data_IF_013123460933
#
_entry.id   IF_013123460933
#
_cell.length_a   1.000
_cell.length_b   1.000
_cell.length_c   1.000
_cell.angle_alpha   90.00
_cell.angle_beta   90.00
_cell.angle_gamma   90.00
#
_symmetry.space_group_name_H-M   'P 1'
#
loop_
_entity.id
_entity.type
_entity.pdbx_description
1 polymer ?
#
# COMPACT_ATOMS: atom_id res chain seq x y z
N UNK A 1 -13.04 -13.63 17.07
CA UNK A 1 -13.03 -13.82 16.23
C UNK A 1 -14.82 -14.32 15.36
N UNK A 2 -15.78 -13.71 14.57
CA UNK A 2 -16.42 -13.53 14.36
C UNK A 2 -16.84 -14.83 13.65
N UNK A 3 -17.77 -16.02 14.02
CA UNK A 3 -18.53 -17.08 13.46
C UNK A 3 -19.35 -16.73 12.54
N UNK A 4 -18.67 -16.16 11.30
CA UNK A 4 -19.25 -15.69 10.14
C UNK A 4 -20.01 -16.91 9.32
N UNK A 5 -21.24 -16.93 9.63
CA UNK A 5 -21.81 -18.10 8.66
C UNK A 5 -21.49 -17.70 6.85
N UNK A 6 -20.86 -19.27 6.96
CA UNK A 6 -21.12 -19.26 5.23
C UNK A 6 -21.93 -19.78 4.75
N UNK A 7 -23.40 -18.34 4.75
CA UNK A 7 -24.36 -18.68 3.64
C UNK A 7 -23.36 -18.57 2.74
N UNK A 8 -24.08 -18.90 1.47
CA UNK A 8 -23.55 -18.69 0.00
C UNK A 8 -23.02 -17.09 -0.02
N UNK A 9 -22.08 -16.74 -0.84
CA UNK A 9 -21.43 -15.74 -0.72
C UNK A 9 -22.20 -15.15 -2.30
N UNK A 10 -23.50 -14.35 -1.97
CA UNK A 10 -24.31 -13.92 -3.19
C UNK A 10 -23.81 -12.21 -3.18
N UNK A 11 -23.72 -11.69 -3.82
CA UNK A 11 -23.94 -9.89 -3.96
C UNK A 11 -25.58 -9.89 -4.16
N UNK A 12 -25.71 -9.30 -3.09
CA UNK A 12 -27.15 -8.53 -2.46
C UNK A 12 -27.30 -7.54 -3.09
N UNK A 13 -28.46 -7.04 -3.54
CA UNK A 13 -28.85 -5.54 -3.78
C UNK A 13 -28.86 -4.67 -2.51
N UNK A 14 -28.28 -3.55 -2.45
CA UNK A 14 -28.16 -3.19 -1.46
C UNK A 14 -29.51 -2.31 -1.34
N UNK A 15 -30.50 -1.86 0.06
CA UNK A 15 -31.59 -1.75 0.11
C UNK A 15 -31.24 0.12 -0.17
N UNK A 16 -32.56 0.61 -1.04
CA UNK A 16 -33.08 1.95 -1.19
C UNK A 16 -31.40 3.33 0.24
N UNK A 17 -32.33 2.69 1.58
CA UNK A 17 -31.55 3.60 2.69
C UNK A 17 -30.09 2.99 2.53
N UNK A 18 -29.74 1.86 2.44
CA UNK A 18 -28.18 1.97 2.94
C UNK A 18 -27.42 2.12 1.61
N UNK A 19 -28.05 2.86 0.28
CA UNK A 19 -27.24 3.39 -0.66
C UNK A 19 -27.12 4.70 -0.66
N UNK A 20 -28.46 5.71 -0.11
CA UNK A 20 -28.65 6.79 0.15
C UNK A 20 -27.42 7.15 1.25
N UNK A 21 -27.41 6.13 2.37
CA UNK A 21 -26.22 6.70 3.73
C UNK A 21 -25.05 6.45 3.27
N UNK A 22 -24.91 5.51 1.90
CA UNK A 22 -23.32 5.25 1.85
C UNK A 22 -22.71 6.26 0.69
N UNK A 23 -23.75 6.52 -0.01
CA UNK A 23 -23.83 8.10 -0.97
C UNK A 23 -23.45 9.32 -0.38
N UNK A 24 -24.11 9.67 0.64
CA UNK A 24 -23.91 10.84 1.72
C UNK A 24 -22.55 10.38 2.72
N UNK A 25 -22.22 9.74 3.36
CA UNK A 25 -20.84 9.45 3.44
C UNK A 25 -19.98 9.33 2.16
N UNK A 26 -19.91 8.92 1.23
CA UNK A 26 -18.98 9.06 -0.34
C UNK A 26 -18.46 10.89 -0.23
N UNK A 27 -20.44 11.65 -0.62
CA UNK A 27 -19.82 12.18 -0.97
C UNK A 27 -18.93 13.51 0.06
N UNK A 28 -19.64 13.30 1.38
CA UNK A 28 -19.19 14.24 2.90
C UNK A 28 -17.60 13.62 3.08
N UNK A 29 -17.43 12.94 3.18
CA UNK A 29 -16.19 11.96 3.69
C UNK A 29 -15.16 11.70 2.70
N UNK A 30 -15.23 11.51 1.71
CA UNK A 30 -14.16 11.00 0.63
C UNK A 30 -14.33 11.70 -0.34
N UNK A 31 -15.09 12.92 -0.83
CA UNK A 31 -14.52 13.64 -2.05
C UNK A 31 -14.92 15.02 -1.87
N UNK A 32 -15.76 15.57 -0.35
CA UNK A 32 -15.44 16.78 0.31
C UNK A 32 -16.23 17.76 -0.64
N UNK A 33 -16.64 17.65 -1.31
CA UNK A 33 -17.33 18.94 -2.46
C UNK A 33 -18.31 18.47 -3.22
N UNK A 34 -18.70 17.19 -3.31
CA UNK A 34 -20.15 16.83 -4.67
C UNK A 34 -21.25 16.58 -3.95
N UNK A 35 -22.14 17.03 -4.88
CA UNK A 35 -23.36 16.93 -4.49
C UNK A 35 -23.88 15.08 -5.05
N UNK A 36 -25.01 14.63 -3.77
CA UNK A 36 -25.55 13.19 -4.09
C UNK A 36 -26.27 13.26 -5.22
N UNK A 37 -26.21 11.86 -5.91
CA UNK A 37 -27.50 11.87 -7.15
C UNK A 37 -28.89 11.83 -6.32
N UNK A 38 -29.42 12.58 -7.30
CA UNK A 38 -31.22 12.52 -7.08
C UNK A 38 -31.34 11.09 -6.83
N UNK A 39 -31.24 10.29 -7.48
CA UNK A 39 -31.62 9.08 -8.03
C UNK A 39 -30.89 7.68 -7.09
N UNK A 40 -30.26 8.03 -6.25
CA UNK A 40 -29.10 7.13 -5.60
C UNK A 40 -29.60 6.12 -4.94
N UNK A 41 -31.23 6.22 -4.79
CA UNK A 41 -32.03 5.07 -4.07
C UNK A 41 -32.28 4.19 -4.86
N UNK A 42 -32.48 4.45 -6.35
CA UNK A 42 -32.69 3.24 -7.48
C UNK A 42 -31.58 2.51 -8.29
N UNK A 43 -30.58 3.42 -7.93
CA UNK A 43 -29.39 2.80 -8.97
C UNK A 43 -29.04 1.47 -8.16
N UNK A 44 -28.70 0.45 -9.52
CA UNK A 44 -28.23 -0.64 -9.17
C UNK A 44 -26.82 -0.69 -8.30
N UNK A 45 -26.42 -1.88 -7.89
CA UNK A 45 -25.02 -2.38 -6.94
C UNK A 45 -23.85 -1.78 -7.93
N UNK A 46 -24.05 -1.77 -9.39
CA UNK A 46 -23.54 -2.01 -10.53
C UNK A 46 -23.27 -0.48 -10.82
N UNK A 47 -24.53 0.40 -10.93
CA UNK A 47 -24.51 2.47 -11.34
C UNK A 47 -23.80 2.87 -10.50
N UNK A 48 -23.79 2.03 -9.09
CA UNK A 48 -23.84 2.51 -7.59
C UNK A 48 -22.16 2.64 -7.70
N UNK A 49 -21.95 1.39 -7.86
CA UNK A 49 -19.64 1.63 -8.13
C UNK A 49 -19.67 2.37 -9.35
N UNK A 50 -20.17 2.07 -10.05
CA UNK A 50 -19.54 3.19 -11.52
C UNK A 50 -19.87 4.23 -11.04
N UNK A 51 -20.60 4.89 -10.66
CA UNK A 51 -20.70 6.65 -9.98
C UNK A 51 -19.69 6.94 -8.94
N UNK A 52 -19.38 5.74 -7.48
CA UNK A 52 -18.36 6.33 -7.26
C UNK A 52 -17.00 6.41 -7.71
N UNK A 53 -17.15 5.52 -8.66
CA UNK A 53 -15.67 5.26 -9.25
C UNK A 53 -15.24 6.75 -10.06
N UNK A 54 -16.24 6.90 -10.81
CA UNK A 54 -16.22 7.83 -11.67
C UNK A 54 -16.35 9.26 -11.02
N UNK A 55 -16.99 9.76 -9.48
CA UNK A 55 -16.88 10.76 -9.00
C UNK A 55 -15.50 10.92 -8.10
N UNK A 56 -14.77 9.77 -8.05
CA UNK A 56 -13.71 9.83 -7.24
C UNK A 56 -12.51 9.87 -8.07
N UNK A 57 -12.41 9.16 -9.24
CA UNK A 57 -11.76 9.96 -10.40
C UNK A 57 -11.36 11.11 -11.12
N UNK A 58 -12.67 11.67 -10.70
CA UNK A 58 -13.01 13.06 -10.85
C UNK A 58 -12.54 14.11 -10.50
N UNK A 59 -11.89 13.71 -8.85
CA UNK A 59 -11.64 14.57 -7.92
C UNK A 59 -10.13 13.91 -7.97
N UNK A 60 -9.49 13.42 -8.20
CA UNK A 60 -8.32 12.35 -8.25
C UNK A 60 -7.31 13.69 -9.79
N UNK A 61 -8.13 14.02 -10.72
CA UNK A 61 -8.07 14.33 -11.82
C UNK A 61 -8.04 15.99 -11.81
N UNK A 62 -8.52 16.91 -10.48
CA UNK A 62 -8.30 18.12 -10.10
C UNK A 62 -7.11 17.96 -8.87
N UNK A 63 -6.96 16.98 -8.40
CA UNK A 63 -5.64 16.86 -7.55
C UNK A 63 -4.38 16.90 -8.38
N UNK A 64 -4.20 16.34 -9.58
CA UNK A 64 -3.51 16.07 -10.27
C UNK A 64 -3.18 17.55 -11.32
N UNK A 65 -4.22 18.07 -11.68
CA UNK A 65 -4.19 19.49 -12.00
C UNK A 65 -3.69 20.69 -10.97
N UNK A 66 -3.96 20.21 -10.00
CA UNK A 66 -3.64 21.10 -8.58
C UNK A 66 -2.24 21.00 -8.04
N UNK A 67 -1.35 19.30 -8.19
CA UNK A 67 -0.22 19.53 -7.90
C UNK A 67 0.68 19.19 -8.88
N UNK A 68 0.38 19.71 -10.05
CA UNK A 68 1.34 19.59 -11.43
C UNK A 68 2.11 19.05 -11.84
N UNK A 69 0.85 17.31 -11.33
CA UNK A 69 2.03 15.98 -12.28
C UNK A 69 0.95 15.95 -13.46
N UNK A 70 0.75 16.66 -14.29
CA UNK A 70 0.40 16.16 -15.71
C UNK A 70 1.14 15.72 -16.27
N UNK A 71 1.09 14.20 -17.00
CA UNK A 71 2.06 13.86 -17.86
C UNK A 71 2.26 14.58 -19.11
N UNK A 72 3.39 14.80 -19.59
CA UNK A 72 3.80 15.04 -21.10
C UNK A 72 3.09 14.34 -22.49
N UNK A 73 2.02 15.56 -22.85
CA UNK A 73 1.11 14.99 -23.88
C UNK A 73 1.93 14.64 -25.04
N UNK A 74 3.32 15.01 -25.22
CA UNK A 74 4.01 14.33 -26.09
C UNK A 74 4.07 12.85 -26.05
N UNK A 75 4.10 12.50 -24.93
CA UNK A 75 4.57 10.52 -24.66
C UNK A 75 3.05 10.06 -25.01
N UNK A 76 2.08 10.69 -24.51
CA UNK A 76 0.20 10.20 -24.78
C UNK A 76 0.19 10.07 -26.12
N UNK A 77 0.69 11.36 -26.75
CA UNK A 77 0.60 11.00 -28.81
C UNK A 77 1.48 9.90 -29.23
N UNK A 78 2.52 9.56 -28.36
CA UNK A 78 3.56 8.79 -29.19
C UNK A 78 2.71 7.73 -28.81
N UNK A 79 2.15 7.21 -27.61
CA UNK A 79 1.93 5.69 -27.00
C UNK A 79 0.81 5.83 -27.87
N UNK A 80 -0.41 6.40 -28.42
CA UNK A 80 -1.44 6.27 -28.87
C UNK A 80 -1.36 5.88 -30.59
N UNK A 81 -0.43 6.51 -31.12
CA UNK A 81 -0.18 6.95 -32.68
C UNK A 81 0.84 5.31 -33.16
N UNK A 82 1.35 5.07 -32.25
CA UNK A 82 2.73 3.78 -32.05
C UNK A 82 1.78 2.42 -32.50
N UNK A 83 2.31 2.03 -33.92
CA UNK A 83 1.26 0.22 -34.25
C UNK A 83 2.39 -0.30 -33.62
N UNK A 84 3.81 -0.15 -33.61
CA UNK A 84 4.37 -1.39 -33.26
C UNK A 84 4.12 -1.26 -31.84
N UNK A 85 3.91 -2.83 -31.51
CA UNK A 85 4.05 -3.08 -30.13
C UNK A 85 5.65 -2.68 -29.15
N UNK A 86 6.75 -2.92 -29.67
CA UNK A 86 7.82 -2.38 -29.23
C UNK A 86 8.24 -1.34 -29.17
N UNK A 87 8.13 -0.39 -30.22
CA UNK A 87 8.03 1.04 -29.90
C UNK A 87 7.23 1.72 -28.76
N UNK A 88 5.82 0.89 -28.61
CA UNK A 88 4.82 1.51 -27.82
C UNK A 88 5.12 1.25 -26.66
N UNK A 89 5.79 -0.06 -26.44
CA UNK A 89 6.30 -0.44 -24.58
C UNK A 89 7.46 0.41 -24.50
N UNK A 90 8.16 0.64 -25.04
CA UNK A 90 9.25 1.43 -24.62
C UNK A 90 8.59 3.58 -24.64
N UNK A 91 7.71 3.60 -25.00
CA UNK A 91 6.97 4.94 -24.70
C UNK A 91 6.34 5.17 -23.80
N UNK A 92 5.84 3.91 -23.09
CA UNK A 92 4.60 3.31 -22.58
C UNK A 92 5.63 3.62 -20.70
N UNK A 93 7.13 2.91 -21.07
CA UNK A 93 8.27 2.67 -20.20
C UNK A 93 8.04 4.15 -19.66
N UNK A 94 8.48 4.79 -20.80
CA UNK A 94 9.22 6.26 -20.24
C UNK A 94 8.47 7.26 -20.10
N UNK A 95 7.19 6.97 -20.54
CA UNK A 95 5.41 7.36 -19.18
C UNK A 95 6.05 7.49 -18.51
N UNK A 96 5.62 5.75 -17.88
CA UNK A 96 5.89 5.24 -16.40
C UNK A 96 6.63 6.04 -15.52
N UNK A 97 8.10 6.23 -16.21
CA UNK A 97 8.99 6.55 -15.51
C UNK A 97 8.92 8.26 -15.13
N UNK A 98 8.51 8.66 -16.38
CA UNK A 98 7.74 10.12 -15.94
C UNK A 98 7.07 10.66 -15.13
N UNK A 99 5.77 10.17 -14.99
CA UNK A 99 5.22 10.08 -14.03
C UNK A 99 5.62 9.81 -12.72
N UNK A 100 6.50 8.83 -12.31
CA UNK A 100 7.48 8.30 -11.15
C UNK A 100 7.38 9.57 -11.23
N UNK A 101 8.87 10.06 -11.32
CA UNK A 101 9.67 11.43 -11.23
C UNK A 101 8.81 12.55 -10.89
N UNK A 102 7.64 12.84 -11.47
CA UNK A 102 6.57 13.47 -10.84
C UNK A 102 6.41 13.98 -9.38
N UNK A 103 5.76 12.31 -9.19
CA UNK A 103 5.19 11.88 -8.13
C UNK A 103 6.01 12.06 -6.99
N UNK A 104 7.09 11.19 -7.46
CA UNK A 104 8.53 11.35 -6.63
C UNK A 104 9.49 13.14 -5.82
N UNK A 105 8.88 13.83 -7.15
CA UNK A 105 9.42 15.59 -6.58
C UNK A 105 8.57 15.89 -5.80
N UNK A 106 6.82 15.81 -6.11
CA UNK A 106 5.83 15.84 -5.34
C UNK A 106 6.07 15.57 -3.69
N UNK A 107 6.23 14.22 -3.74
CA UNK A 107 6.63 13.63 -2.10
C UNK A 107 7.78 14.37 -1.47
N UNK A 108 8.79 14.57 -2.29
CA UNK A 108 10.40 14.97 -1.76
C UNK A 108 9.96 16.72 -1.32
N UNK A 109 9.33 17.60 -2.00
CA UNK A 109 8.99 18.80 -2.01
C UNK A 109 7.85 19.01 -0.82
N UNK A 110 7.03 18.47 -0.53
CA UNK A 110 6.20 18.78 0.58
C UNK A 110 6.05 18.02 1.83
N UNK A 111 7.75 17.05 1.81
CA UNK A 111 7.68 16.09 2.74
C UNK A 111 8.82 16.24 3.80
N UNK A 112 9.48 17.28 3.53
CA UNK A 112 11.06 17.04 4.53
C UNK A 112 10.73 17.52 5.71
N UNK A 113 9.60 17.84 6.10
CA UNK A 113 9.27 18.04 7.71
C UNK A 113 7.69 17.43 7.95
N UNK A 114 6.64 17.61 7.61
CA UNK A 114 5.53 16.98 8.28
C UNK A 114 5.46 15.39 8.40
N UNK A 115 5.66 15.26 9.47
CA UNK A 115 5.20 13.39 9.93
C UNK A 115 4.16 13.01 8.80
N UNK A 116 4.35 12.20 8.13
CA UNK A 116 4.15 11.73 7.31
C UNK A 116 2.61 10.86 7.95
N UNK A 117 1.38 11.39 7.26
CA UNK A 117 0.30 10.77 7.99
C UNK A 117 0.39 8.95 7.69
N UNK A 118 0.86 8.31 8.37
CA UNK A 118 0.92 6.81 8.63
C UNK A 118 -0.85 6.35 8.24
N UNK A 119 -1.12 5.89 7.25
CA UNK A 119 -1.20 4.77 6.86
C UNK A 119 -2.93 4.55 6.46
N UNK A 120 -3.67 5.38 6.12
CA UNK A 120 -5.33 4.73 6.25
C UNK A 120 -5.97 5.71 5.33
N UNK A 121 -5.80 6.56 5.20
CA UNK A 121 -6.48 8.40 5.11
C UNK A 121 -6.13 8.93 3.58
N UNK A 122 -5.79 8.08 2.47
CA UNK A 122 -5.72 8.85 0.99
C UNK A 122 -6.66 8.64 0.40
N UNK A 123 -7.82 9.03 0.43
CA UNK A 123 -9.04 9.88 -0.53
C UNK A 123 -9.06 11.38 -0.68
N UNK A 124 -9.49 11.80 -1.76
CA UNK A 124 -9.81 13.19 -2.43
C UNK A 124 -9.86 14.27 -1.33
N UNK A 125 -10.90 13.58 -0.73
CA UNK A 125 -11.23 14.71 0.65
C UNK A 125 -9.90 15.52 1.33
N UNK A 126 -9.42 14.22 1.91
CA UNK A 126 -8.13 14.39 2.98
C UNK A 126 -6.93 14.84 2.29
N UNK A 127 -6.70 14.13 0.59
CA UNK A 127 -5.52 14.32 -0.10
C UNK A 127 -5.26 15.94 -0.42
N UNK A 128 -6.27 16.98 -0.51
CA UNK A 128 -6.77 18.08 -0.76
C UNK A 128 -6.46 19.01 0.81
N UNK A 129 -6.98 18.18 1.50
CA UNK A 129 -6.94 19.22 3.04
C UNK A 129 -5.36 19.29 3.21
N UNK A 130 -4.43 17.84 3.13
CA UNK A 130 -3.10 17.28 3.67
C UNK A 130 -2.04 17.50 3.28
N UNK A 131 -2.32 17.93 1.42
CA UNK A 131 -1.40 17.78 0.48
C UNK A 131 -0.82 16.64 0.59
N UNK A 132 -0.63 15.98 1.06
CA UNK A 132 0.14 14.43 1.15
C UNK A 132 -0.83 13.69 0.28
N UNK A 133 -0.16 12.15 0.50
CA UNK A 133 -0.66 10.89 -0.28
C UNK A 133 -0.09 9.71 0.67
N UNK A 134 -0.82 8.39 0.99
CA UNK A 134 -0.29 7.51 0.91
C UNK A 134 -0.71 6.39 -0.12
N UNK A 135 -0.48 5.04 0.04
CA UNK A 135 -0.11 3.37 -1.11
C UNK A 135 -1.57 3.88 -1.64
N UNK A 136 -2.91 4.31 -0.96
CA UNK A 136 -4.11 4.65 -1.45
C UNK A 136 -4.39 5.63 -2.87
N UNK A 137 -3.41 6.67 -2.42
CA UNK A 137 -3.76 8.09 -3.10
C UNK A 137 -2.94 7.91 -4.11
N UNK A 138 -1.54 7.40 -3.67
CA UNK A 138 -0.93 6.84 -4.72
C UNK A 138 -1.37 5.98 -6.21
N UNK A 139 -1.85 5.32 -5.69
CA UNK A 139 -2.41 4.41 -6.37
C UNK A 139 -4.20 5.01 -7.27
N UNK A 140 -4.67 5.86 -6.83
CA UNK A 140 -5.15 6.24 -7.33
C UNK A 140 -4.62 7.68 -8.42
N UNK A 141 -4.23 8.30 -8.16
CA UNK A 141 -3.23 8.89 -9.07
C UNK A 141 -2.43 8.49 -10.03
N UNK A 142 -1.96 7.26 -9.97
CA UNK A 142 -1.74 6.42 -10.91
C UNK A 142 -2.71 5.55 -11.69
N UNK A 143 -3.74 5.63 -11.53
CA UNK A 143 -4.91 5.02 -12.24
C UNK A 143 -5.45 6.36 -13.59
N UNK A 144 -5.18 7.18 -12.56
CA UNK A 144 -5.76 8.57 -13.62
C UNK A 144 -4.40 8.84 -14.33
N UNK A 145 -3.49 8.98 -14.26
CA UNK A 145 -2.06 8.95 -15.51
C UNK A 145 -2.04 8.04 -16.03
N UNK A 146 -2.33 6.98 -15.81
CA UNK A 146 -1.69 5.68 -16.60
C UNK A 146 -3.08 5.87 -17.64
N UNK A 147 -4.86 5.51 -17.30
CA UNK A 147 -5.80 6.10 -17.96
C UNK A 147 -5.78 7.00 -19.42
N UNK A 148 -4.96 8.17 -18.98
CA UNK A 148 -4.77 9.27 -20.13
C UNK A 148 -4.06 8.59 -21.27
N UNK A 149 -3.18 7.60 -20.94
CA UNK A 149 -2.62 7.18 -21.96
C UNK A 149 -2.81 5.90 -22.77
N UNK A 150 -3.82 5.77 -22.45
CA UNK A 150 -4.79 4.48 -22.17
C UNK A 150 -3.35 2.97 -22.14
N UNK A 151 -2.90 3.22 -20.95
CA UNK A 151 -1.85 1.78 -20.73
C UNK A 151 -3.05 1.18 -19.79
N UNK A 152 -2.93 -0.46 -20.10
CA UNK A 152 -3.69 -1.14 -19.54
C UNK A 152 -3.28 -1.35 -17.72
N UNK A 153 -4.16 -1.13 -17.18
CA UNK A 153 -3.65 -1.00 -15.61
C UNK A 153 -4.22 -1.73 -14.49
N UNK A 154 -4.24 -2.33 -13.54
CA UNK A 154 -4.81 -3.03 -12.64
C UNK A 154 -4.35 -2.51 -11.16
N UNK A 155 -5.55 -2.71 -10.21
CA UNK A 155 -5.31 -2.60 -8.94
C UNK A 155 -4.67 -4.03 -8.39
N UNK A 156 -3.20 -4.07 -7.57
CA UNK A 156 -2.57 -4.86 -7.13
C UNK A 156 -3.06 -4.50 -5.72
N UNK A 157 -3.54 -5.84 -5.15
CA UNK A 157 -3.97 -5.50 -3.49
C UNK A 157 -2.99 -6.49 -2.38
N UNK A 158 -1.77 -6.40 -2.30
CA UNK A 158 -1.23 -7.64 -1.56
C UNK A 158 -1.66 -6.97 0.30
N UNK A 159 -1.38 -7.93 1.50
CA UNK A 159 -1.63 -7.65 2.48
C UNK A 159 -1.31 -6.32 2.93
N UNK A 160 -2.03 -5.12 3.40
CA UNK A 160 -1.62 -3.97 4.13
C UNK A 160 -1.20 -2.64 3.33
N UNK A 161 -1.63 -3.28 1.85
CA UNK A 161 -0.63 -2.11 0.50
C UNK A 161 -1.76 -2.27 -0.26
N UNK A 162 -1.18 -1.16 -1.54
CA UNK A 162 -2.05 -0.94 -2.75
C UNK A 162 -1.44 -0.43 -3.67
N UNK A 163 -1.18 -0.93 -4.97
CA UNK A 163 -0.37 -0.54 -5.48
C UNK A 163 -0.54 -0.82 -7.33
N UNK A 164 -0.45 0.24 -8.46
CA UNK A 164 -0.81 -0.19 -9.35
C UNK A 164 0.21 -0.85 -10.28
N UNK A 165 -0.71 -2.05 -11.19
CA UNK A 165 0.16 -3.15 -12.04
C UNK A 165 -0.21 -3.05 -13.11
N UNK A 166 0.67 -2.70 -13.94
CA UNK A 166 0.69 -2.47 -15.80
C UNK A 166 0.85 -3.62 -16.30
N UNK A 167 0.55 -4.12 -17.55
CA UNK A 167 0.51 -4.75 -18.62
C UNK A 167 1.18 -3.62 -19.98
N UNK A 168 2.38 -3.54 -20.06
CA UNK A 168 2.65 -2.91 -21.80
C UNK A 168 2.22 -3.91 -22.74
N UNK A 169 3.02 -2.68 -23.87
CA UNK A 169 1.72 -3.84 -24.77
C UNK A 169 2.44 -4.45 -25.66
N UNK A 170 3.82 -4.69 -25.14
CA UNK A 170 5.08 -5.88 -25.42
C UNK A 170 4.64 -7.39 -24.54
N UNK A 171 3.60 -7.26 -23.41
CA UNK A 171 3.47 -8.06 -22.32
C UNK A 171 3.98 -7.75 -21.30
N UNK A 172 5.08 -7.16 -21.15
CA UNK A 172 5.65 -6.95 -19.44
C UNK A 172 5.25 -6.34 -18.88
N UNK A 173 5.05 -6.92 -17.43
CA UNK A 173 4.14 -6.79 -16.36
C UNK A 173 5.22 -5.94 -15.34
N UNK A 174 4.64 -4.89 -15.12
CA UNK A 174 5.32 -3.40 -14.58
C UNK A 174 4.77 -3.13 -13.09
N UNK A 175 4.95 -3.31 -12.03
CA UNK A 175 5.19 -2.88 -10.50
C UNK A 175 5.23 -1.68 -10.71
N UNK A 176 4.39 -1.03 -10.28
CA UNK A 176 4.46 0.60 -9.76
C UNK A 176 3.63 0.67 -8.60
N UNK A 177 4.55 1.21 -7.25
CA UNK A 177 4.30 1.75 -6.27
C UNK A 177 5.23 3.29 -6.02
N UNK A 178 4.39 4.44 -6.60
CA UNK A 178 5.21 5.53 -6.24
C UNK A 178 4.90 6.24 -5.35
N UNK A 179 4.36 6.16 -4.27
CA UNK A 179 4.67 6.48 -2.90
C UNK A 179 5.93 5.99 -2.42
N UNK A 180 6.45 4.67 -2.51
CA UNK A 180 7.45 4.23 -2.04
C UNK A 180 8.98 3.95 -2.86
N UNK A 181 8.57 5.03 -4.60
CA UNK A 181 9.57 5.28 -5.23
C UNK A 181 10.53 3.82 -5.81
N UNK A 182 9.13 2.55 -5.71
CA UNK A 182 9.48 1.23 -6.50
C UNK A 182 8.56 1.18 -7.79
N UNK A 183 9.08 1.33 -8.83
CA UNK A 183 8.84 1.16 -10.51
C UNK A 183 9.62 0.28 -11.05
N UNK A 184 9.10 -0.35 -11.15
CA UNK A 184 9.89 -1.66 -12.03
C UNK A 184 9.29 -2.50 -13.10
N UNK A 185 10.12 -3.30 -13.92
CA UNK A 185 9.52 -4.45 -14.21
C UNK A 185 9.55 -5.77 -13.60
N UNK A 186 8.40 -6.53 -13.55
CA UNK A 186 8.30 -8.01 -13.26
C UNK A 186 8.24 -9.24 -13.36
N UNK A 187 8.54 -10.61 -13.72
CA UNK A 187 8.58 -11.46 -13.99
C UNK A 187 7.52 -12.50 -12.96
N UNK A 188 6.31 -12.33 -12.46
CA UNK A 188 4.95 -12.93 -11.80
C UNK A 188 4.99 -14.03 -12.36
N UNK A 189 4.83 -15.02 -11.40
CA UNK A 189 4.11 -16.57 -12.28
C UNK A 189 2.74 -16.24 -12.15
N UNK A 190 1.57 -15.89 -13.17
CA UNK A 190 0.27 -15.99 -12.91
C UNK A 190 -0.49 -17.05 -12.11
N UNK A 191 -1.59 -17.06 -11.45
CA UNK A 191 -2.20 -17.84 -10.42
C UNK A 191 -3.74 -17.58 -10.14
N UNK A 192 -4.58 -18.56 -9.82
CA UNK A 192 -5.78 -17.77 -9.91
C UNK A 192 -6.36 -18.76 -8.34
N UNK A 193 -6.87 -17.55 -7.73
CA UNK A 193 -7.41 -18.45 -6.21
C UNK A 193 -8.74 -16.90 -6.16
N UNK A 194 -9.65 -18.72 -5.89
CA UNK A 194 -11.44 -18.02 -6.26
C UNK A 194 -11.66 -17.18 -7.45
N UNK A 195 -11.43 -17.62 -8.51
CA UNK A 195 -11.92 -16.88 -9.29
C UNK A 195 -10.88 -15.23 -9.76
N UNK A 196 -10.06 -15.10 -8.88
CA UNK A 196 -9.38 -13.65 -8.40
C UNK A 196 -7.76 -14.26 -9.39
N UNK A 197 -7.35 -13.13 -10.56
CA UNK A 197 -6.04 -13.74 -11.28
C UNK A 197 -4.94 -13.01 -10.09
N UNK A 198 -3.96 -13.46 -9.66
CA UNK A 198 -3.14 -13.53 -8.64
C UNK A 198 -1.53 -13.28 -9.13
N UNK A 199 -0.54 -12.37 -9.04
CA UNK A 199 0.89 -12.34 -9.40
C UNK A 199 0.96 -13.07 -8.04
N UNK A 200 2.23 -14.06 -8.21
CA UNK A 200 2.72 -14.84 -7.36
C UNK A 200 4.17 -14.43 -8.09
N UNK A 201 5.11 -14.04 -6.93
CA UNK A 201 6.14 -13.48 -7.16
C UNK A 201 7.54 -13.87 -6.00
N UNK A 202 8.38 -14.55 -6.36
CA UNK A 202 9.76 -15.05 -5.32
C UNK A 202 10.43 -13.99 -5.88
N UNK A 203 10.84 -12.64 -5.57
CA UNK A 203 11.54 -11.50 -5.71
C UNK A 203 12.02 -11.23 -4.20
N UNK A 204 12.98 -11.45 -3.50
CA UNK A 204 13.40 -10.82 -2.05
C UNK A 204 13.24 -9.49 -2.08
N UNK A 205 12.82 -8.61 -2.97
CA UNK A 205 13.13 -6.84 -2.74
C UNK A 205 11.65 -6.58 -2.41
N UNK A 206 10.44 -7.55 -2.48
CA UNK A 206 9.27 -7.14 -2.33
C UNK A 206 8.60 -7.84 -1.06
N UNK A 207 7.81 -7.27 0.01
CA UNK A 207 7.19 -7.78 0.87
C UNK A 207 6.18 -8.85 1.13
N UNK A 208 5.58 -8.89 -0.02
CA UNK A 208 4.77 -9.55 -0.27
C UNK A 208 5.11 -10.69 -1.73
N UNK A 209 4.76 -12.07 -1.45
CA UNK A 209 4.68 -13.32 -2.45
C UNK A 209 3.71 -13.14 -3.47
N UNK A 210 2.38 -12.69 -2.68
CA UNK A 210 1.06 -12.82 -3.72
C UNK A 210 0.60 -11.84 -3.80
N UNK A 211 -0.10 -10.99 -4.79
CA UNK A 211 -0.88 -9.74 -5.19
C UNK A 211 -2.00 -9.86 -6.22
N UNK A 212 -3.30 -10.14 -5.37
CA UNK A 212 -4.09 -10.00 -5.97
C UNK A 212 -4.41 -8.56 -7.20
N UNK A 213 -5.25 -9.38 -8.31
CA UNK A 213 -5.27 -8.61 -8.83
C UNK A 213 -6.34 -7.85 -9.51
N UNK A 214 -7.08 -6.73 -9.22
CA UNK A 214 -8.58 -5.96 -9.90
C UNK A 214 -8.43 -4.93 -10.73
N UNK A 215 -9.71 -4.98 -11.29
CA UNK A 215 -10.13 -4.24 -12.15
C UNK A 215 -10.12 -2.51 -11.37
N UNK A 216 -9.29 -1.67 -12.00
CA UNK A 216 -9.13 -0.21 -11.34
C UNK A 216 -10.51 0.39 -10.96
N UNK A 217 -11.76 0.07 -11.51
CA UNK A 217 -12.92 0.54 -10.74
C UNK A 217 -13.44 -0.47 -9.53
N UNK A 218 -12.67 -1.29 -9.00
CA UNK A 218 -12.77 -1.93 -7.65
C UNK A 218 -11.71 -1.63 -6.48
N UNK A 219 -10.62 -0.33 -6.88
CA UNK A 219 -10.28 0.50 -6.03
C UNK A 219 -11.27 1.27 -4.97
N UNK A 220 -12.28 1.69 -5.32
CA UNK A 220 -13.59 1.81 -4.58
C UNK A 220 -13.63 0.97 -3.16
N UNK A 221 -13.58 -0.27 -3.48
CA UNK A 221 -13.51 -1.03 -2.10
C UNK A 221 -12.66 -0.68 -1.44
N UNK A 222 -11.29 -0.48 -1.61
CA UNK A 222 -10.15 -0.31 -0.73
C UNK A 222 -10.34 1.48 0.35
N UNK A 223 -11.39 2.26 -0.53
CA UNK A 223 -11.94 3.89 0.47
C UNK A 223 -12.53 3.23 1.40
N UNK A 224 -13.46 2.34 0.73
CA UNK A 224 -15.05 1.57 1.72
C UNK A 224 -14.18 1.31 2.88
N UNK A 225 -13.10 -0.07 2.60
CA UNK A 225 -12.41 -0.71 3.40
C UNK A 225 -11.50 0.23 4.69
N UNK A 226 -10.57 1.22 4.11
CA UNK A 226 -10.46 2.24 5.32
C UNK A 226 -11.35 3.06 5.81
N UNK A 227 -12.30 3.35 5.55
CA UNK A 227 -13.21 4.15 6.19
C UNK A 227 -14.03 3.02 7.63
N UNK A 228 -14.11 1.45 7.17
CA UNK A 228 -14.24 0.44 7.99
C UNK A 228 -13.31 0.34 9.41
N UNK A 229 -11.89 0.32 8.69
CA UNK A 229 -10.85 0.30 9.44
C UNK A 229 -10.56 1.32 10.47
N UNK A 230 -10.96 2.54 10.51
CA UNK A 230 -11.25 3.72 11.02
C UNK A 230 -12.16 3.51 12.05
N UNK A 231 -13.20 3.09 11.55
CA UNK A 231 -14.35 2.80 12.36
C UNK A 231 -13.65 2.01 13.27
N UNK A 232 -13.27 0.82 13.25
CA UNK A 232 -12.48 0.04 14.40
C UNK A 232 -11.56 0.47 14.87
N UNK A 233 -10.43 1.31 14.96
CA UNK A 233 -9.61 2.09 14.92
C UNK A 233 -9.84 2.90 16.46
N UNK A 234 -10.92 3.51 16.07
CA UNK A 234 -11.63 4.43 16.91
C UNK A 234 -12.43 3.99 17.86
N UNK A 235 -12.82 2.37 18.12
CA UNK A 235 -13.32 1.96 18.71
C UNK A 235 -12.65 1.02 19.75
N UNK A 236 -11.15 0.65 19.52
CA UNK A 236 -10.10 -0.08 20.04
C UNK A 236 -9.25 0.55 21.29
N UNK A 237 -10.26 0.02 22.26
CA UNK A 237 -9.52 0.13 23.84
C UNK A 237 -7.94 -0.42 23.81
N UNK A 238 -7.41 -1.34 22.56
CA UNK A 238 -5.87 -1.41 22.99
C UNK A 238 -5.32 -0.91 22.34
N UNK A 239 -5.60 0.11 21.73
CA UNK A 239 -4.57 0.98 20.81
C UNK A 239 -4.87 2.78 21.73
N UNK A 240 -3.64 2.67 22.14
CA UNK A 240 -3.40 4.00 23.34
C UNK A 240 -3.93 5.40 22.86
N UNK A 241 -4.60 5.90 23.53
CA UNK A 241 -5.31 7.04 23.01
C UNK A 241 -4.32 8.41 22.71
N UNK A 242 -3.00 8.05 23.13
CA UNK A 242 -1.59 8.87 22.31
C UNK A 242 -1.18 8.41 21.18
N UNK A 243 -1.66 7.37 20.94
CA UNK A 243 -1.12 7.08 19.27
C UNK A 243 -2.01 7.87 18.02
N UNK A 244 -1.40 8.81 17.74
CA UNK A 244 -1.34 9.81 16.64
C UNK A 244 -2.42 9.38 15.19
N UNK A 245 -2.26 7.94 15.23
CA UNK A 245 -3.27 7.73 14.08
C UNK A 245 -4.72 7.64 14.57
N UNK A 246 -4.68 6.48 15.92
CA UNK A 246 -5.94 6.80 16.48
C UNK A 246 -6.61 8.09 16.48
N UNK A 247 -5.56 9.37 17.23
CA UNK A 247 -6.15 10.99 17.34
C UNK A 247 -6.67 10.90 16.42
N UNK A 248 -5.94 10.67 15.10
CA UNK A 248 -6.40 11.11 13.78
C UNK A 248 -7.65 10.80 13.25
N UNK A 249 -8.13 9.56 13.41
CA UNK A 249 -9.11 8.52 13.34
C UNK A 249 -10.48 9.19 13.60
N UNK A 250 -10.05 9.41 15.81
CA UNK A 250 -11.37 9.45 16.41
C UNK A 250 -11.83 11.28 15.66
N UNK A 251 -10.59 12.14 15.31
CA UNK A 251 -10.83 13.91 14.80
C UNK A 251 -11.62 13.62 13.49
N UNK A 252 -11.40 12.62 12.69
CA UNK A 252 -12.08 12.01 11.14
C UNK A 252 -13.52 11.51 11.66
N UNK A 253 -13.44 10.78 12.36
CA UNK A 253 -14.88 10.01 12.49
C UNK A 253 -15.76 11.22 13.45
N UNK A 254 -15.43 11.85 14.44
CA UNK A 254 -16.20 12.87 15.12
C UNK A 254 -16.57 13.87 13.73
N UNK A 255 -15.51 14.63 13.05
CA UNK A 255 -15.67 15.38 11.86
C UNK A 255 -17.29 14.64 11.09
N UNK A 256 -17.43 13.15 10.79
CA UNK A 256 -18.56 13.11 10.23
C UNK A 256 -19.48 12.21 10.88
N UNK A 257 -19.11 12.02 12.07
CA UNK A 257 -20.28 10.61 12.92
C UNK A 257 -21.23 10.45 12.66
N UNK A 258 -22.13 11.76 11.83
CA UNK A 258 -24.07 11.88 11.71
C UNK A 258 -23.88 10.33 10.56
N UNK A 259 -22.98 10.71 9.74
CA UNK A 259 -22.99 9.58 7.85
C UNK A 259 -22.09 8.38 8.36
N UNK A 260 -21.19 8.37 9.21
CA UNK A 260 -20.46 7.27 9.64
C UNK A 260 -21.13 6.17 10.35
N UNK A 261 -21.97 6.71 11.40
CA UNK A 261 -22.83 5.96 12.51
C UNK A 261 -24.45 5.56 11.49
N UNK A 262 -24.76 5.90 10.45
CA UNK A 262 -25.73 5.37 9.75
C UNK A 262 -25.91 4.24 9.07
N UNK A 263 -24.52 3.66 8.88
CA UNK A 263 -23.96 3.00 7.63
C UNK A 263 -23.15 1.74 8.41
N UNK A 264 -23.09 0.78 7.84
CA UNK A 264 -22.77 -0.90 8.74
C UNK A 264 -21.50 -1.37 7.49
N UNK A 265 -20.16 -0.30 7.20
CA UNK A 265 -19.85 -0.36 6.22
C UNK A 265 -18.59 -2.05 5.87
N UNK A 266 -18.97 -2.77 6.74
CA UNK A 266 -18.61 -4.25 6.90
C UNK A 266 -19.55 -5.26 5.73
N UNK A 267 -21.20 -4.59 6.44
CA UNK A 267 -22.20 -5.56 5.59
C UNK A 267 -22.46 -4.62 3.61
N UNK A 268 -21.84 -2.98 3.78
CA UNK A 268 -22.25 -2.74 2.44
C UNK A 268 -20.90 -2.84 1.68
N UNK A 269 -19.02 -3.58 2.53
CA UNK A 269 -18.34 -4.17 1.32
C UNK A 269 -18.69 -5.45 1.21
N UNK A 270 -19.42 -6.24 1.77
CA UNK A 270 -19.66 -7.45 1.54
C UNK A 270 -20.44 -8.09 0.37
N UNK A 271 -21.84 -6.96 0.14
CA UNK A 271 -22.71 -6.99 -0.75
C UNK A 271 -22.55 -6.51 -1.94
N UNK A 272 -21.36 -5.60 -2.64
CA UNK A 272 -20.68 -4.54 -3.18
C UNK A 272 -19.55 -5.54 -3.77
N UNK A 273 -18.43 -5.65 -3.44
CA UNK A 273 -17.31 -6.72 -3.72
C UNK A 273 -17.43 -7.94 -2.91
N UNK A 274 -18.61 -8.72 -2.51
CA UNK A 274 -17.82 -10.15 -2.49
C UNK A 274 -16.80 -11.14 -2.91
N UNK A 275 -16.32 -10.81 -3.90
CA UNK A 275 -15.28 -11.78 -4.61
C UNK A 275 -14.25 -11.10 -3.56
N UNK A 276 -13.91 -9.43 -3.48
CA UNK A 276 -12.74 -9.56 -3.01
C UNK A 276 -13.00 -10.30 -1.32
N UNK A 277 -13.53 -9.57 -0.69
CA UNK A 277 -13.86 -10.69 0.42
C UNK A 277 -13.42 -11.98 0.52
N UNK A 278 -14.49 -12.46 -0.72
CA UNK A 278 -13.73 -14.26 -0.83
C UNK A 278 -12.27 -14.05 -0.51
N UNK A 279 -12.30 -13.70 -1.49
CA UNK A 279 -10.55 -13.90 -1.48
C UNK A 279 -9.86 -13.82 -0.51
N UNK A 280 -9.81 -12.61 0.02
CA UNK A 280 -9.64 -12.02 1.31
C UNK A 280 -9.19 -13.15 2.44
N UNK A 281 -10.31 -14.40 2.73
CA UNK A 281 -10.91 -15.62 3.20
C UNK A 281 -10.28 -16.95 3.16
N UNK A 282 -9.89 -16.51 1.76
CA UNK A 282 -8.92 -18.21 1.11
C UNK A 282 -7.99 -18.30 2.13
N UNK A 283 -7.48 -19.88 2.02
CA UNK A 283 -5.99 -19.96 2.56
C UNK A 283 -5.31 -19.47 2.50
N UNK A 284 -4.92 -19.46 1.05
CA UNK A 284 -3.66 -18.50 0.35
C UNK A 284 -3.41 -17.63 1.22
N UNK A 285 -4.68 -16.25 1.11
CA UNK A 285 -4.13 -15.50 1.24
C UNK A 285 -4.58 -14.49 2.92
N UNK A 286 -4.96 -16.12 3.60
CA UNK A 286 -4.86 -16.21 5.18
C UNK A 286 -3.15 -16.10 5.60
N UNK A 287 -2.87 -17.38 4.94
CA UNK A 287 -1.40 -17.42 5.05
C UNK A 287 -0.31 -16.51 4.68
N UNK A 288 -0.69 -15.44 3.67
CA UNK A 288 -0.13 -14.57 3.32
C UNK A 288 0.16 -13.52 4.25
N UNK A 289 -1.20 -12.87 4.71
CA UNK A 289 -1.49 -11.87 5.89
C UNK A 289 -0.62 -11.94 6.90
N UNK A 290 -0.85 -13.51 7.60
CA UNK A 290 0.31 -14.35 8.79
C UNK A 290 1.00 -13.95 8.27
N UNK A 291 2.19 -14.15 7.27
CA UNK A 291 3.59 -14.09 7.01
C UNK A 291 4.09 -12.62 7.00
N UNK A 292 3.16 -12.14 6.53
CA UNK A 292 3.14 -10.10 6.47
C UNK A 292 3.38 -10.03 7.58
N UNK A 293 2.52 -10.12 8.55
CA UNK A 293 2.25 -9.69 9.90
C UNK A 293 3.66 -10.27 10.44
N UNK A 294 3.33 -11.48 10.26
CA UNK A 294 4.93 -12.02 11.29
C UNK A 294 6.54 -11.06 10.70
N UNK A 295 6.53 -10.92 9.27
CA UNK A 295 7.83 -9.97 9.19
C UNK A 295 7.50 -9.03 9.67
N UNK A 296 6.50 -8.12 10.27
CA UNK A 296 6.29 -6.71 10.60
C UNK A 296 6.60 -6.56 11.61
N UNK A 297 5.60 -7.66 12.53
CA UNK A 297 6.68 -7.68 13.94
C UNK A 297 7.40 -7.67 14.75
N UNK A 298 8.02 -8.73 13.79
CA UNK A 298 9.32 -9.14 13.99
C UNK A 298 10.86 -7.90 13.77
N UNK A 299 10.79 -7.17 12.76
CA UNK A 299 10.68 -5.90 12.11
C UNK A 299 10.63 -4.88 13.17
N UNK A 300 9.74 -5.03 13.81
CA UNK A 300 9.28 -3.26 14.70
C UNK A 300 9.63 -3.47 15.98
N UNK A 301 9.74 -5.50 16.40
CA UNK A 301 10.79 -5.70 17.89
C UNK A 301 12.19 -5.66 17.71
N UNK A 302 12.57 -5.66 16.19
CA UNK A 302 13.93 -5.49 16.10
C UNK A 302 14.78 -3.98 16.25
N UNK A 303 13.82 -3.07 15.82
CA UNK A 303 13.52 -1.69 15.75
C UNK A 303 13.73 -1.00 17.22
N UNK A 304 12.65 -1.93 18.23
CA UNK A 304 12.13 -1.29 18.96
C UNK A 304 13.22 -1.21 20.18
N UNK A 305 14.28 -2.40 20.28
CA UNK A 305 14.89 -3.18 20.86
C UNK A 305 16.24 -1.87 21.00
N UNK A 306 16.05 -1.42 19.62
CA UNK A 306 17.41 -0.36 19.48
C UNK A 306 17.07 1.41 19.81
N UNK A 307 16.34 1.94 19.40
CA UNK A 307 15.31 3.15 19.92
C UNK A 307 15.78 4.12 20.66
N UNK A 308 15.25 3.10 21.80
CA UNK A 308 15.41 3.91 23.05
C UNK A 308 16.99 4.25 23.47
N UNK A 309 18.14 3.57 23.08
CA UNK A 309 18.94 2.95 23.67
C UNK A 309 20.27 4.10 23.22
N UNK A 310 19.78 4.39 21.66
CA UNK A 310 21.01 5.49 20.85
C UNK A 310 20.50 6.28 20.78
N UNK A 311 21.88 7.95 20.79
CA UNK A 311 21.85 8.78 19.65
C UNK A 311 21.54 9.05 18.20
N UNK A 312 20.92 9.55 18.18
CA UNK A 312 21.06 10.07 15.75
C UNK A 312 22.18 9.85 16.11
N UNK A 313 23.55 10.05 16.17
CA UNK A 313 24.82 9.66 16.12
C UNK A 313 25.08 8.37 16.03
N UNK A 314 24.62 7.99 17.12
CA UNK A 314 25.03 6.23 17.52
C UNK A 314 24.06 5.32 16.60
N UNK A 315 23.02 6.17 15.65
CA UNK A 315 22.25 5.56 14.88
C UNK A 315 22.75 5.75 13.72
N UNK A 316 23.36 6.28 13.54
CA UNK A 316 23.89 6.97 12.20
C UNK A 316 25.49 5.85 11.77
N UNK A 317 26.10 6.01 13.17
CA UNK A 317 27.63 5.15 12.70
C UNK A 317 26.87 3.82 12.92
N UNK A 318 25.87 3.22 13.37
CA UNK A 318 24.92 1.63 13.67
C UNK A 318 25.22 1.50 11.74
N UNK A 319 24.30 1.72 11.67
CA UNK A 319 23.50 1.83 10.20
C UNK A 319 24.78 2.34 9.28
N UNK A 320 26.25 3.32 8.77
CA UNK A 320 27.45 3.12 7.72
C UNK A 320 27.85 1.42 8.41
N UNK A 321 28.33 1.62 9.29
CA UNK A 321 28.71 0.60 10.08
C UNK A 321 28.46 -0.69 9.31
N UNK A 322 27.50 -1.41 9.44
CA UNK A 322 26.73 -2.45 8.76
C UNK A 322 26.63 -2.13 7.26
N UNK A 323 26.00 -1.00 6.91
CA UNK A 323 26.21 -0.82 5.35
C UNK A 323 27.20 -1.31 4.27
N UNK A 324 28.82 -0.54 4.92
CA UNK A 324 29.61 -0.84 3.96
C UNK A 324 30.28 -2.16 4.28
N UNK A 325 29.61 -2.89 5.50
CA UNK A 325 29.83 -4.56 5.90
C UNK A 325 28.52 -5.64 5.48
N UNK A 326 27.74 -4.98 4.19
CA UNK A 326 26.33 -5.64 4.54
C UNK A 326 26.81 -7.23 4.66
N UNK A 327 27.44 -7.60 3.82
CA UNK A 327 28.05 -9.18 3.61
C UNK A 327 28.05 -9.94 4.74
N UNK A 328 29.13 -9.46 5.37
CA UNK A 328 29.80 -9.75 6.51
C UNK A 328 28.78 -9.79 7.51
N UNK A 329 27.80 -8.90 7.90
CA UNK A 329 26.59 -8.55 8.80
C UNK A 329 25.66 -9.59 8.11
N UNK A 330 25.56 -9.98 7.22
CA UNK A 330 24.23 -10.99 6.56
C UNK A 330 24.97 -12.32 7.00
N UNK A 331 26.57 -12.48 6.82
CA UNK A 331 27.19 -14.02 6.85
C UNK A 331 26.61 -14.21 8.37
N UNK A 332 27.49 -13.18 9.18
CA UNK A 332 27.08 -13.86 10.84
C UNK A 332 25.45 -13.45 11.40
N UNK A 333 24.77 -13.05 10.82
CA UNK A 333 23.25 -13.25 11.04
C UNK A 333 22.91 -14.70 10.83
N UNK A 334 22.87 -15.06 9.69
CA UNK A 334 22.98 -16.24 9.19
C UNK A 334 23.23 -17.42 9.89
N UNK A 335 24.54 -17.22 10.49
CA UNK A 335 25.39 -18.19 11.43
C UNK A 335 26.36 -18.60 10.18
N UNK A 336 26.72 -18.39 8.84
CA UNK A 336 27.89 -18.78 8.34
C UNK A 336 28.97 -18.27 8.27
N UNK A 337 29.18 -17.34 9.72
CA UNK A 337 30.19 -16.39 10.21
C UNK A 337 30.05 -16.14 12.09
N UNK A 338 31.04 -16.84 12.58
CA UNK A 338 30.97 -17.73 14.05
C UNK A 338 31.03 -16.10 14.69
N UNK A 339 32.16 -15.16 14.34
CA UNK A 339 32.08 -13.82 14.90
C UNK A 339 32.50 -12.88 14.24
N UNK A 340 32.00 -11.67 14.59
CA UNK A 340 31.95 -10.38 13.89
C UNK A 340 33.55 -10.21 14.72
N UNK A 341 34.55 -9.35 13.11
CA UNK A 341 35.84 -8.86 13.78
C UNK A 341 35.47 -7.50 14.19
N UNK A 342 36.00 -7.10 15.03
CA UNK A 342 36.18 -5.63 15.23
C UNK A 342 36.96 -4.72 14.95
N UNK A 343 37.63 -5.08 13.42
CA UNK A 343 38.12 -4.39 13.07
C UNK A 343 37.39 -3.90 11.30
N UNK A 344 36.12 -5.07 11.20
CA UNK A 344 35.36 -4.32 10.18
C UNK A 344 34.42 -3.85 10.48
N UNK A 345 33.26 -4.02 11.54
CA UNK A 345 32.24 -3.99 12.25
C UNK A 345 32.61 -2.97 13.26
N UNK A 346 32.17 -1.93 13.29
CA UNK A 346 31.71 -0.94 15.24
C UNK A 346 31.77 -1.77 16.24
N UNK A 347 31.94 -1.54 16.88
CA UNK A 347 31.98 -2.39 18.20
C UNK A 347 30.49 -1.93 18.45
N UNK A 348 29.46 -0.94 18.36
CA UNK A 348 27.67 -0.98 18.70
C UNK A 348 27.19 -1.65 17.61
N UNK A 349 27.82 -1.83 16.39
CA UNK A 349 27.18 -2.71 15.30
C UNK A 349 27.52 -4.10 15.38
N UNK A 350 28.20 -4.88 15.93
CA UNK A 350 28.71 -5.83 16.34
C UNK A 350 28.17 -6.46 17.60
N UNK A 351 27.92 -5.40 18.36
CA UNK A 351 26.90 -6.00 19.65
C UNK A 351 25.49 -5.74 19.42
N UNK A 352 25.37 -4.57 18.44
CA UNK A 352 23.60 -4.67 17.77
C UNK A 352 23.20 -6.17 17.46
N UNK A 353 24.27 -6.56 16.04
CA UNK A 353 23.65 -7.75 15.81
C UNK A 353 23.78 -9.03 15.94
N UNK A 354 24.64 -9.09 17.31
CA UNK A 354 24.36 -10.04 18.41
C UNK A 354 23.24 -10.39 19.25
N UNK A 355 23.15 -9.04 20.03
CA UNK A 355 21.72 -9.19 20.35
C UNK A 355 20.08 -9.69 19.17
N UNK A 356 20.52 -8.74 18.09
CA UNK A 356 19.44 -9.21 16.83
C UNK A 356 19.47 -10.85 16.70
N UNK A 357 20.61 -11.35 16.53
CA UNK A 357 21.13 -12.90 15.92
C UNK A 357 20.36 -13.73 17.25
N UNK A 358 20.57 -13.34 18.16
CA UNK A 358 20.09 -13.73 20.13
C UNK A 358 18.23 -14.07 19.80
N UNK A 359 17.82 -12.50 19.59
CA UNK A 359 16.48 -12.47 19.06
C UNK A 359 15.40 -13.21 18.66
N UNK A 360 16.75 -13.32 17.42
CA UNK A 360 16.19 -14.03 16.10
C UNK A 360 15.95 -15.94 15.94
N UNK A 361 17.10 -16.57 17.08
CA UNK A 361 17.56 -17.86 17.49
C UNK A 361 16.17 -18.67 17.77
N UNK A 362 14.90 -17.90 17.77
CA UNK A 362 13.65 -18.74 18.27
C UNK A 362 13.16 -18.83 17.05
N UNK A 363 13.27 -18.16 16.20
CA UNK A 363 12.35 -18.26 14.79
C UNK A 363 13.00 -18.95 13.82
N UNK A 364 14.92 -18.88 14.10
CA UNK A 364 15.57 -19.94 13.17
C UNK A 364 15.11 -21.28 13.67
N UNK A 365 14.89 -21.67 14.46
CA UNK A 365 14.18 -22.94 14.91
C UNK A 365 12.78 -23.44 14.21
N UNK A 366 12.07 -22.30 14.11
CA UNK A 366 10.04 -22.84 13.92
C UNK A 366 10.51 -22.32 12.44
N UNK A 367 11.05 -21.68 12.04
CA UNK A 367 10.75 -21.22 10.79
C UNK A 367 11.97 -21.23 9.55
N UNK A 368 12.67 -21.95 9.32
CA UNK A 368 14.23 -21.43 8.77
C UNK A 368 14.54 -20.88 7.66
N UNK A 369 12.65 -21.35 6.55
CA UNK A 369 13.19 -20.05 5.26
C UNK A 369 12.40 -18.80 5.39
N UNK A 370 11.52 -18.87 6.29
CA UNK A 370 11.36 -16.98 7.17
C UNK A 370 12.60 -16.38 7.61
N UNK A 371 13.23 -17.25 8.59
CA UNK A 371 14.29 -16.59 8.92
C UNK A 371 15.57 -15.86 8.22
N UNK A 372 15.59 -16.54 6.87
CA UNK A 372 16.74 -15.94 5.63
C UNK A 372 15.94 -14.58 5.40
N UNK A 373 14.57 -14.40 4.77
CA UNK A 373 14.19 -13.24 4.89
C UNK A 373 13.75 -12.23 5.46
N UNK A 374 13.86 -12.63 6.87
CA UNK A 374 14.09 -11.55 7.90
C UNK A 374 15.10 -11.06 7.86
N UNK A 375 16.38 -11.60 7.87
CA UNK A 375 17.56 -11.02 8.13
C UNK A 375 17.83 -10.33 6.31
N UNK A 376 17.36 -10.57 5.25
CA UNK A 376 17.65 -10.24 4.13
C UNK A 376 16.82 -9.05 4.24
N UNK A 377 15.48 -8.38 4.46
CA UNK A 377 14.93 -7.34 4.97
C UNK A 377 15.21 -6.77 5.81
N UNK A 378 15.75 -7.10 7.10
CA UNK A 378 16.35 -6.37 8.00
C UNK A 378 17.53 -5.25 7.67
N UNK A 379 18.24 -6.11 6.94
CA UNK A 379 19.45 -5.17 6.13
C UNK A 379 19.34 -4.19 5.40
N UNK A 380 18.10 -5.10 4.48
CA UNK A 380 17.84 -4.22 3.62
C UNK A 380 17.26 -2.31 4.14
N UNK A 381 16.04 -3.30 5.26
CA UNK A 381 15.65 -1.46 5.55
C UNK A 381 16.37 -0.98 6.22
N UNK A 382 17.19 -1.36 7.09
CA UNK A 382 18.30 -0.66 7.65
C UNK A 382 19.22 0.10 6.95
N UNK A 383 19.60 -0.66 5.77
CA UNK A 383 19.95 0.13 4.42
C UNK A 383 19.68 1.61 3.78
N UNK A 384 18.31 1.27 3.57
CA UNK A 384 17.73 2.13 3.14
C UNK A 384 17.31 3.51 3.88
N UNK A 385 17.46 3.24 4.93
CA UNK A 385 17.59 4.49 6.17
C UNK A 385 18.54 5.02 6.03
N UNK A 386 20.58 4.48 5.40
CA UNK A 386 21.44 5.39 5.38
C UNK A 386 20.79 6.43 3.79
N UNK A 387 20.55 6.08 2.89
CA UNK A 387 20.39 6.67 1.66
C UNK A 387 19.71 7.73 1.50
N UNK A 388 18.21 7.82 2.86
CA UNK A 388 17.33 8.72 3.20
C UNK A 388 17.90 9.53 3.97
N UNK A 389 18.94 9.40 4.50
CA UNK A 389 19.87 10.21 5.43
C UNK A 389 20.94 11.06 4.91
N UNK A 390 21.96 10.41 4.24
CA UNK A 390 22.62 11.12 3.19
C UNK A 390 22.01 11.93 2.16
N UNK A 391 21.21 12.63 1.85
CA UNK A 391 20.52 12.75 0.92
C UNK A 391 19.38 14.09 1.49
#
# INVERSE_FOLDING_TARGET
MEKFRREKLVENELKPKEKKNLAALWCDASLGTQEMPQNVEEMSNQNLKDWMYKSLMKEILIIIEKWGLEPEQELINKIKESKNSSERAKAEEKYILDCHQKVGRFLKQEAPFKEKSLKWDSWPGIMKESEDMNCLGSALIGIELLSRANIKNFIGSPPSHIINIVRLSNGDIWYLDFVNNNVREIDPKVIKIDKVPCLQLEDPNFDFTLIPLFETKDVVYNVISNFDFLKEMVKDDKIQNENIDKQAAIKYYEKFKQVFTRIHLSDVRYKLYSKQIKLNGSVEMRREKERISGLQDMVAKAVAMIEPKLTKEEVTLLIKSIGNNSTLAKDFLLGKKGKLSNKAISPLAAEFLSNYKNNLSKIKIKTPDLYQQIIERFLFKLLKKVELNER
#
